data_IF_824444945986
#
_entry.id   IF_824444945986
#
_cell.length_a   1.000
_cell.length_b   1.000
_cell.length_c   1.000
_cell.angle_alpha   90.00
_cell.angle_beta   90.00
_cell.angle_gamma   90.00
#
_symmetry.space_group_name_H-M   'P 1'
#
loop_
_entity.id
_entity.type
_entity.pdbx_description
1 polymer ?
#
# COMPACT_ATOMS: atom_id res chain seq x y z
N UNK A 1 -10.40 -2.92 -1.81
CA UNK A 1 -9.69 -3.70 -2.80
C UNK A 1 -10.11 -5.30 -2.53
N UNK A 2 -10.59 -6.08 -0.72
CA UNK A 2 -10.78 -6.65 -1.28
C UNK A 2 -12.07 -7.43 -2.25
N UNK A 3 -13.16 -6.92 -2.45
CA UNK A 3 -14.28 -7.13 -3.76
C UNK A 3 -13.79 -7.22 -4.31
N UNK A 4 -12.87 -6.90 -5.37
CA UNK A 4 -11.94 -6.64 -6.37
C UNK A 4 -10.04 -8.00 -6.46
N UNK A 5 -10.30 -8.61 -5.38
CA UNK A 5 -9.48 -9.88 -5.30
C UNK A 5 -8.19 -9.33 -4.85
N UNK A 6 -7.79 -8.65 -4.54
CA UNK A 6 -6.48 -7.68 -4.16
C UNK A 6 -6.61 -8.01 -3.11
N UNK A 7 -5.26 -8.76 -2.37
CA UNK A 7 -4.47 -8.91 -0.85
C UNK A 7 -4.29 -7.75 -0.64
N UNK A 8 -4.43 -7.15 1.21
CA UNK A 8 -4.05 -6.55 1.83
C UNK A 8 -3.65 -6.27 2.61
N UNK A 9 -2.82 -5.94 3.93
CA UNK A 9 -3.01 -5.76 5.15
C UNK A 9 -3.13 -3.93 5.03
N UNK A 10 -4.33 -4.04 6.08
CA UNK A 10 -4.03 -2.91 6.77
C UNK A 10 -3.63 -2.58 8.47
N UNK A 11 -2.49 -1.85 8.65
CA UNK A 11 -2.21 -1.13 9.51
C UNK A 11 -3.17 0.34 10.17
N UNK A 12 -3.20 0.09 11.35
CA UNK A 12 -3.86 1.52 12.04
C UNK A 12 -3.52 1.53 13.49
N UNK A 13 -3.45 2.58 14.19
CA UNK A 13 -3.34 2.74 15.66
C UNK A 13 -4.94 2.94 16.35
N UNK A 14 -5.72 2.97 15.68
CA UNK A 14 -7.30 2.89 16.21
C UNK A 14 -8.22 1.55 15.90
N UNK A 15 -8.43 0.95 17.02
CA UNK A 15 -9.53 -0.11 16.34
C UNK A 15 -10.63 -0.10 16.72
N UNK A 16 -11.77 0.39 15.98
CA UNK A 16 -13.57 0.54 16.37
C UNK A 16 -13.38 2.51 15.99
N UNK A 17 -13.36 3.21 17.13
CA UNK A 17 -13.75 4.75 17.16
C UNK A 17 -13.11 4.94 18.49
N UNK A 18 -12.11 5.74 18.02
CA UNK A 18 -11.49 6.49 19.68
C UNK A 18 -12.10 7.43 20.17
N UNK A 19 -12.88 7.20 21.40
CA UNK A 19 -13.58 8.03 21.93
C UNK A 19 -12.87 9.01 22.38
N UNK A 20 -11.76 9.47 22.11
CA UNK A 20 -11.30 11.33 21.98
C UNK A 20 -11.79 12.11 21.36
N UNK A 21 -12.24 11.33 19.93
CA UNK A 21 -13.14 12.30 19.14
C UNK A 21 -14.46 13.04 19.67
N UNK A 22 -14.99 11.91 20.68
CA UNK A 22 -16.19 12.95 21.42
C UNK A 22 -16.08 13.94 21.70
N UNK A 23 -15.09 14.96 22.14
CA UNK A 23 -14.58 16.53 22.04
C UNK A 23 -14.33 17.04 21.17
N UNK A 24 -14.54 16.50 19.55
CA UNK A 24 -13.87 17.20 18.19
C UNK A 24 -15.14 17.78 17.87
N UNK A 25 -15.48 19.08 17.60
CA UNK A 25 -16.91 19.30 17.02
C UNK A 25 -17.41 18.92 15.64
N UNK A 26 -16.37 18.61 14.80
CA UNK A 26 -17.01 17.89 13.32
C UNK A 26 -17.57 16.66 14.53
N UNK A 27 -17.41 15.50 14.79
CA UNK A 27 -17.63 14.08 15.55
C UNK A 27 -18.43 14.05 15.81
N UNK A 28 -18.52 14.81 16.64
CA UNK A 28 -19.59 15.22 18.28
C UNK A 28 -21.01 14.64 17.84
N UNK A 29 -21.46 14.64 16.65
CA UNK A 29 -23.03 14.88 16.16
C UNK A 29 -23.34 13.40 15.67
N UNK A 30 -22.21 12.89 14.97
CA UNK A 30 -22.28 11.46 14.80
C UNK A 30 -21.50 10.51 15.13
N UNK A 31 -20.55 10.54 16.37
CA UNK A 31 -19.95 9.49 16.91
C UNK A 31 -20.59 8.32 17.26
N UNK A 32 -21.54 8.67 17.81
CA UNK A 32 -22.25 7.09 18.36
C UNK A 32 -22.98 6.14 17.31
N UNK A 33 -23.34 6.72 16.11
CA UNK A 33 -23.93 6.02 15.15
C UNK A 33 -22.76 5.93 13.85
N UNK A 34 -21.95 6.57 13.61
CA UNK A 34 -20.76 5.88 13.21
C UNK A 34 -19.99 4.70 13.88
N UNK A 35 -19.67 4.84 15.48
CA UNK A 35 -19.04 3.68 16.06
C UNK A 35 -19.68 2.65 15.84
N UNK A 36 -20.79 2.42 15.84
CA UNK A 36 -21.35 1.05 15.51
C UNK A 36 -21.38 0.85 14.26
N UNK A 37 -21.52 1.04 13.07
CA UNK A 37 -20.95 1.25 11.22
C UNK A 37 -19.48 0.60 11.72
N UNK A 38 -18.17 1.44 12.16
CA UNK A 38 -16.92 1.27 12.44
C UNK A 38 -16.81 -0.40 12.78
N UNK A 39 -17.27 -0.47 13.88
CA UNK A 39 -17.13 -1.85 15.14
C UNK A 39 -17.82 -3.03 13.87
N UNK A 40 -19.36 -2.81 13.15
CA UNK A 40 -19.69 -3.71 12.05
C UNK A 40 -18.86 -3.70 10.66
N UNK A 41 -17.61 -3.37 10.17
CA UNK A 41 -16.51 -2.95 9.23
C UNK A 41 -15.36 -3.70 9.37
N UNK A 42 -14.89 -3.53 11.25
CA UNK A 42 -14.06 -4.39 11.59
C UNK A 42 -14.33 -5.64 11.86
N UNK A 43 -15.92 -6.46 12.04
CA UNK A 43 -16.03 -7.60 12.48
C UNK A 43 -16.17 -7.76 10.74
N UNK A 44 -16.77 -7.38 10.09
CA UNK A 44 -16.83 -7.89 8.37
C UNK A 44 -15.36 -8.02 8.05
N UNK A 45 -14.64 -7.51 7.86
CA UNK A 45 -13.27 -7.58 8.02
C UNK A 45 -12.81 -8.34 7.91
N UNK A 46 -12.80 -8.72 9.72
CA UNK A 46 -12.14 -9.96 10.41
C UNK A 46 -12.57 -11.74 10.02
N UNK A 47 -14.43 -11.44 9.89
CA UNK A 47 -15.01 -12.43 9.00
C UNK A 47 -14.78 -13.11 7.32
N UNK A 48 -14.12 -11.69 6.86
CA UNK A 48 -13.46 -11.58 5.34
C UNK A 48 -11.71 -12.00 5.06
N UNK A 49 -11.46 -12.12 6.07
CA UNK A 49 -9.95 -12.30 6.50
C UNK A 49 -8.83 -11.90 5.98
N UNK A 50 -9.58 -10.22 5.78
CA UNK A 50 -8.89 -9.12 5.62
C UNK A 50 -8.09 -9.04 7.03
N UNK A 51 -6.62 -8.73 7.02
CA UNK A 51 -5.45 -8.82 7.64
C UNK A 51 -5.08 -7.28 8.14
N UNK A 52 -5.96 -7.09 9.84
CA UNK A 52 -5.64 -5.70 10.17
C UNK A 52 -5.07 -5.59 11.43
N UNK A 53 -4.03 -5.19 11.33
CA UNK A 53 -2.61 -5.12 12.71
C UNK A 53 -3.16 -3.92 13.48
N UNK A 54 -3.66 -3.60 14.49
CA UNK A 54 -3.27 -2.62 15.26
C UNK A 54 -1.98 -2.28 15.63
N UNK A 55 -1.28 -1.22 14.92
CA UNK A 55 0.30 -1.22 15.32
C UNK A 55 0.64 0.42 14.70
N UNK A 56 1.41 1.30 14.62
CA UNK A 56 2.57 1.71 14.61
C UNK A 56 3.78 1.15 13.98
N UNK A 57 4.28 2.05 12.93
CA UNK A 57 5.43 1.60 12.15
C UNK A 57 6.37 2.67 12.58
N UNK A 58 7.83 2.54 13.49
CA UNK A 58 8.85 3.66 13.48
C UNK A 58 9.16 4.02 12.07
N UNK A 59 9.68 5.35 11.54
CA UNK A 59 10.56 5.31 10.35
C UNK A 59 11.58 4.62 10.10
N UNK A 60 12.14 3.95 10.61
CA UNK A 60 13.00 2.75 10.10
C UNK A 60 12.12 1.29 9.98
N UNK A 61 11.22 0.99 10.54
CA UNK A 61 10.14 0.11 10.06
C UNK A 61 9.63 0.56 8.76
N UNK A 62 8.98 1.48 8.29
CA UNK A 62 8.83 1.63 7.37
C UNK A 62 9.70 2.18 6.12
N UNK A 63 10.56 2.34 6.36
CA UNK A 63 11.86 2.27 5.73
C UNK A 63 12.48 0.60 5.03
N UNK A 64 12.74 0.42 5.85
CA UNK A 64 12.25 -1.19 5.92
C UNK A 64 11.67 -2.27 5.08
N UNK A 65 10.29 -1.47 5.52
CA UNK A 65 9.28 -2.28 4.66
C UNK A 65 9.39 -1.56 3.01
N UNK A 66 9.91 -0.55 3.03
CA UNK A 66 10.24 -0.06 1.43
C UNK A 66 11.21 -0.33 1.04
N UNK A 67 12.02 -0.89 1.16
CA UNK A 67 13.41 -1.89 1.20
C UNK A 67 13.39 -2.94 0.21
N UNK A 68 12.15 -3.28 0.71
CA UNK A 68 12.05 -5.14 0.16
C UNK A 68 11.76 -4.75 -1.45
N UNK A 69 10.87 -3.60 -1.40
CA UNK A 69 10.34 -3.81 -3.07
C UNK A 69 9.51 -4.62 -3.51
N UNK A 70 9.04 -5.39 -2.64
CA UNK A 70 7.60 -6.96 -3.11
C UNK A 70 6.51 -6.02 -2.22
N UNK A 71 6.69 -4.50 -2.31
CA UNK A 71 4.75 -4.38 -1.60
C UNK A 71 4.86 -2.92 -2.09
N UNK A 72 3.79 -2.46 -2.75
CA UNK A 72 3.33 -0.71 -2.70
C UNK A 72 2.74 -0.26 -1.39
N UNK A 73 3.10 0.70 -0.81
CA UNK A 73 2.29 1.66 0.67
C UNK A 73 1.41 2.63 -0.05
N UNK A 74 -0.28 2.96 0.49
CA UNK A 74 -0.47 3.43 0.55
C UNK A 74 -0.39 4.15 2.25
N UNK A 75 -0.42 5.45 2.36
CA UNK A 75 -0.23 6.21 3.39
C UNK A 75 -1.21 7.37 3.92
N UNK A 76 -1.99 7.19 4.73
CA UNK A 76 -2.84 8.90 5.05
C UNK A 76 -1.96 9.58 5.95
N UNK A 77 -2.10 10.62 5.47
CA UNK A 77 -1.14 12.13 6.38
C UNK A 77 -2.29 13.44 5.99
N UNK A 78 -2.12 14.16 7.39
CA UNK A 78 -2.34 15.18 7.40
C UNK A 78 -1.40 16.30 5.75
N UNK A 79 -1.95 16.60 5.19
CA UNK A 79 -1.37 17.33 4.02
C UNK A 79 -0.90 18.37 4.14
N UNK A 80 -0.93 19.33 5.29
CA UNK A 80 -0.55 20.64 5.75
C UNK A 80 1.16 20.25 5.86
N UNK A 81 1.46 18.85 6.70
CA UNK A 81 2.94 19.05 7.22
C UNK A 81 3.93 17.69 6.15
N UNK A 82 2.85 17.25 4.73
CA UNK A 82 3.73 17.03 3.99
C UNK A 82 4.99 17.35 3.02
N UNK A 83 4.68 18.86 3.22
CA UNK A 83 5.41 19.49 2.05
C UNK A 83 5.73 20.45 2.78
N UNK A 84 6.46 20.68 3.26
CA UNK A 84 7.05 22.11 4.00
C UNK A 84 7.52 22.99 3.37
N UNK A 85 8.32 22.96 2.71
CA UNK A 85 9.36 23.61 1.50
C UNK A 85 8.65 24.28 0.68
N UNK A 86 6.92 23.72 0.35
CA UNK A 86 6.42 24.25 -0.67
C UNK A 86 5.26 25.66 -0.17
N UNK A 87 5.61 26.03 0.83
CA UNK A 87 5.45 27.42 1.15
C UNK A 87 6.34 28.20 1.86
N UNK A 88 6.73 29.32 1.10
CA UNK A 88 7.80 29.59 1.09
C UNK A 88 8.19 30.33 1.98
N UNK A 89 9.35 29.85 2.37
CA UNK A 89 11.20 30.62 2.58
C UNK A 89 11.03 31.69 4.21
N UNK A 90 9.82 31.77 4.79
CA UNK A 90 9.79 32.54 6.02
C UNK A 90 9.08 32.90 6.98
N UNK A 91 8.19 31.46 7.18
CA UNK A 91 7.03 31.12 7.97
C UNK A 91 7.70 30.78 8.97
N UNK A 92 8.64 29.55 9.59
CA UNK A 92 9.06 28.60 10.48
C UNK A 92 9.70 29.02 11.86
N UNK A 93 9.75 30.48 11.64
CA UNK A 93 10.82 31.18 12.80
C UNK A 93 9.69 32.36 13.53
N UNK A 94 8.26 32.39 12.89
CA UNK A 94 7.37 33.08 13.73
C UNK A 94 6.30 32.85 13.56
N UNK A 95 5.91 31.61 12.21
CA UNK A 95 4.14 30.89 12.60
C UNK A 95 4.25 30.08 13.38
N UNK A 96 4.95 28.98 13.68
CA UNK A 96 5.27 28.19 15.01
C UNK A 96 4.38 28.56 15.85
N UNK A 97 3.72 29.66 16.84
CA UNK A 97 3.22 30.36 17.88
C UNK A 97 1.89 31.13 17.49
N UNK A 98 1.59 31.62 16.26
CA UNK A 98 0.80 32.37 15.66
C UNK A 98 -0.44 31.51 14.56
N UNK A 99 -0.16 30.23 13.94
CA UNK A 99 -0.70 29.49 13.18
C UNK A 99 -1.80 28.84 13.89
N UNK A 100 -1.69 28.52 15.31
CA UNK A 100 -2.45 27.27 15.83
C UNK A 100 -4.48 28.16 15.90
N UNK A 101 -4.69 29.35 15.25
CA UNK A 101 -5.74 29.55 14.94
C UNK A 101 -6.34 29.63 13.50
N UNK A 102 -6.03 28.59 12.45
CA UNK A 102 -6.56 28.47 11.20
C UNK A 102 -6.71 26.83 11.21
N UNK A 103 -7.82 26.53 11.28
CA UNK A 103 -8.76 24.95 10.20
C UNK A 103 -8.02 23.93 10.20
N UNK A 104 -8.44 22.87 11.14
CA UNK A 104 -8.90 21.37 10.52
C UNK A 104 -7.99 20.74 9.77
N UNK A 105 -7.92 19.29 9.97
CA UNK A 105 -7.21 18.07 9.68
C UNK A 105 -7.65 17.98 8.00
N UNK A 106 -6.76 17.87 7.19
CA UNK A 106 -7.01 17.50 6.12
C UNK A 106 -5.91 16.19 5.47
N UNK A 107 -7.06 15.20 5.69
CA UNK A 107 -6.62 13.64 5.65
C UNK A 107 -6.68 13.15 4.03
N UNK A 108 -5.24 13.01 3.75
CA UNK A 108 -5.16 12.70 2.30
C UNK A 108 -3.99 11.63 1.89
N UNK A 109 -4.98 10.52 1.18
CA UNK A 109 -4.25 9.18 0.90
C UNK A 109 -2.64 9.54 -0.56
N UNK A 110 -1.49 9.24 0.09
CA UNK A 110 -0.36 9.52 -0.93
C UNK A 110 -0.02 7.95 -0.75
N UNK A 111 0.82 7.68 -2.07
CA UNK A 111 1.41 6.51 -2.32
C UNK A 111 2.91 6.56 -2.44
N UNK A 112 3.51 5.54 -1.63
CA UNK A 112 5.08 5.54 -1.36
C UNK A 112 5.55 4.42 -2.48
N UNK A 113 5.96 4.52 -3.60
CA UNK A 113 6.48 4.16 -4.43
C UNK A 113 8.38 3.50 -4.50
N UNK A 114 8.93 4.36 -3.24
CA UNK A 114 9.96 3.82 -3.00
C UNK A 114 11.12 4.68 -2.20
N UNK A 115 12.19 4.25 -1.43
CA UNK A 115 12.69 4.76 -0.36
C UNK A 115 14.31 5.02 -0.63
N UNK A 116 14.94 6.45 -0.37
CA UNK A 116 16.29 6.94 -0.88
C UNK A 116 16.72 6.70 0.69
N UNK A 117 18.04 5.82 0.73
CA UNK A 117 18.98 5.71 1.96
C UNK A 117 19.68 6.82 1.52
N UNK A 118 20.15 7.74 1.15
CA UNK A 118 21.60 8.60 0.77
C UNK A 118 21.09 9.73 1.58
N UNK A 119 19.70 9.85 1.25
CA UNK A 119 18.91 11.44 1.08
C UNK A 119 17.42 11.15 2.23
N UNK A 120 17.81 9.96 2.86
CA UNK A 120 16.83 9.78 3.85
C UNK A 120 15.62 10.04 3.53
N UNK A 121 14.57 9.38 2.64
CA UNK A 121 13.29 10.19 2.30
C UNK A 121 12.31 9.31 1.36
N UNK A 122 11.71 9.56 1.29
CA UNK A 122 10.63 8.94 0.08
C UNK A 122 9.76 9.43 -1.30
N UNK A 123 9.85 8.54 -1.90
CA UNK A 123 9.61 8.63 -3.45
C UNK A 123 7.83 8.14 -3.57
N UNK A 124 7.15 9.77 -3.31
CA UNK A 124 5.82 8.73 -3.78
C UNK A 124 4.67 9.80 -4.57
N UNK A 125 4.05 9.01 -5.23
CA UNK A 125 2.93 9.64 -5.94
C UNK A 125 1.83 10.56 -5.01
N UNK A 126 1.35 11.81 -5.41
CA UNK A 126 0.20 12.46 -4.45
C UNK A 126 -0.94 12.73 -6.10
N UNK A 127 -1.65 11.83 -5.71
CA UNK A 127 -3.45 11.75 -6.71
C UNK A 127 -3.68 13.99 -7.39
N UNK A 128 -3.38 14.17 -6.23
CA UNK A 128 -3.58 16.03 -6.11
C UNK A 128 -2.64 16.49 -6.41
N UNK A 129 -1.35 16.09 -7.16
CA UNK A 129 -0.38 17.28 -7.73
C UNK A 129 0.01 17.04 -9.50
N UNK A 130 0.81 15.71 -9.35
CA UNK A 130 1.62 15.68 -10.53
C UNK A 130 1.51 14.03 -10.96
N UNK A 131 1.67 13.98 -11.99
CA UNK A 131 1.82 12.67 -12.65
C UNK A 131 3.58 12.01 -12.55
N UNK A 132 4.12 12.86 -11.96
CA UNK A 132 5.38 12.21 -11.63
C UNK A 132 6.28 12.05 -9.94
N UNK A 133 6.76 11.18 -9.59
CA UNK A 133 6.94 10.90 -8.35
C UNK A 133 7.71 12.56 -7.58
N UNK A 134 7.36 12.80 -6.30
CA UNK A 134 7.58 13.33 -5.56
C UNK A 134 8.32 13.36 -4.66
N UNK A 135 9.48 13.80 -4.10
CA UNK A 135 10.64 13.46 -2.97
C UNK A 135 10.39 14.15 -1.67
N UNK A 136 9.92 13.18 -0.64
CA UNK A 136 9.64 14.05 0.85
C UNK A 136 10.82 13.58 1.74
N UNK A 137 11.28 14.37 2.49
CA UNK A 137 12.09 13.31 3.52
C UNK A 137 11.37 12.70 4.71
N UNK A 138 12.14 11.40 4.97
CA UNK A 138 11.68 10.82 5.94
C UNK A 138 10.38 11.25 7.45
N UNK A 139 10.89 12.52 8.11
CA UNK A 139 10.59 13.16 8.99
C UNK A 139 9.71 13.42 8.51
N UNK A 140 9.48 14.14 7.21
CA UNK A 140 8.16 15.33 6.80
C UNK A 140 6.97 14.34 6.69
N UNK A 141 7.17 13.23 5.91
CA UNK A 141 6.52 12.25 5.98
C UNK A 141 5.80 11.78 7.44
N UNK A 142 6.89 11.07 8.75
CA UNK A 142 6.34 10.67 9.84
C UNK A 142 5.74 11.67 10.31
N UNK A 143 6.17 12.97 10.46
CA UNK A 143 5.10 14.14 11.13
C UNK A 143 3.32 14.08 10.49
N UNK A 144 3.77 13.88 9.33
CA UNK A 144 2.26 14.16 8.55
C UNK A 144 1.62 13.14 8.58
N UNK A 145 1.90 12.04 9.05
CA UNK A 145 1.23 10.63 9.42
C UNK A 145 0.73 10.23 10.59
N UNK A 146 1.32 11.03 11.32
CA UNK A 146 0.88 11.17 13.02
C UNK A 146 0.32 11.77 13.53
N UNK A 147 0.09 12.67 12.97
CA UNK A 147 -1.26 13.87 12.88
C UNK A 147 -2.25 13.25 13.53
N UNK A 148 -3.19 13.81 14.48
CA UNK A 148 -4.65 13.40 14.77
C UNK A 148 -5.47 13.37 13.21
N UNK A 149 -6.00 12.40 13.72
CA UNK A 149 -7.39 12.02 12.54
C UNK A 149 -6.53 11.47 11.47
N UNK A 150 -5.26 11.27 11.49
CA UNK A 150 -4.71 10.18 10.52
C UNK A 150 -4.63 8.74 11.13
N UNK A 151 -4.74 8.28 12.35
CA UNK A 151 -4.87 7.03 12.86
C UNK A 151 -3.48 6.20 12.77
N UNK A 152 -2.39 6.93 12.82
CA UNK A 152 -1.36 6.31 11.78
C UNK A 152 -1.55 5.42 10.62
N UNK A 153 -2.71 5.16 9.71
CA UNK A 153 -3.34 4.25 8.59
C UNK A 153 -2.76 4.35 7.87
N UNK A 154 -1.97 2.72 7.51
CA UNK A 154 -1.39 2.04 6.42
C UNK A 154 -1.92 1.11 5.43
N UNK A 155 -2.04 1.18 4.39
CA UNK A 155 -2.68 0.22 3.60
C UNK A 155 -1.23 -0.78 2.62
N UNK A 156 -0.76 -1.86 3.00
CA UNK A 156 0.18 -2.27 2.18
C UNK A 156 -0.46 -3.59 1.71
N UNK A 157 -0.27 -3.29 0.16
CA UNK A 157 -0.59 -4.24 -1.02
C UNK A 157 0.90 -5.13 -1.08
N UNK A 158 0.78 -6.42 -1.21
CA UNK A 158 2.00 -7.08 -1.46
C UNK A 158 2.05 -6.75 -3.60
N UNK A 159 3.45 -6.49 -4.03
CA UNK A 159 3.86 -6.61 -5.18
C UNK A 159 4.12 -8.15 -5.97
N UNK A 160 2.90 -9.14 -6.11
CA UNK A 160 3.61 -10.07 -6.32
C UNK A 160 3.96 -9.98 -7.79
N UNK A 161 5.04 -10.06 -7.93
CA UNK A 161 5.64 -10.13 -9.58
C UNK A 161 5.01 -11.30 -10.76
N UNK A 162 4.05 -12.76 -9.90
CA UNK A 162 3.80 -13.83 -10.65
C UNK A 162 2.56 -13.73 -11.17
N UNK A 163 1.79 -12.57 -11.05
CA UNK A 163 0.86 -12.53 -12.46
C UNK A 163 1.03 -12.30 -13.84
N UNK A 164 2.91 -12.40 -14.20
CA UNK A 164 2.86 -12.80 -15.89
C UNK A 164 2.75 -14.31 -15.73
N UNK A 165 3.08 -14.93 -14.66
CA UNK A 165 3.13 -16.21 -14.42
C UNK A 165 2.03 -17.28 -14.61
N UNK A 166 0.70 -16.50 -14.54
CA UNK A 166 -0.66 -17.37 -14.58
C UNK A 166 -1.26 -17.42 -15.88
N UNK A 167 -0.76 -16.81 -16.57
CA UNK A 167 -0.91 -17.16 -18.11
C UNK A 167 -0.79 -18.44 -18.78
N UNK A 168 0.58 -19.03 -18.59
CA UNK A 168 1.07 -20.03 -18.94
C UNK A 168 0.76 -21.31 -18.02
N UNK A 169 0.02 -21.07 -17.41
CA UNK A 169 -0.23 -22.15 -16.30
C UNK A 169 -1.38 -23.25 -16.65
N UNK A 170 -2.17 -23.04 -17.79
CA UNK A 170 -3.81 -23.24 -18.06
C UNK A 170 -3.96 -24.35 -19.17
N UNK A 171 -2.68 -25.43 -19.43
CA UNK A 171 -2.77 -26.49 -20.66
C UNK A 171 -1.25 -27.31 -20.11
N UNK A 172 -1.77 -28.32 -19.26
CA UNK A 172 -1.43 -29.42 -19.44
C UNK A 172 -1.54 -30.73 -17.82
N UNK A 173 -1.93 -31.62 -18.29
CA UNK A 173 -2.75 -32.52 -17.45
C UNK A 173 -3.73 -32.45 -16.06
N UNK A 174 -4.83 -33.86 -15.81
CA UNK A 174 -4.77 -35.26 -16.50
C UNK A 174 -6.13 -35.72 -15.44
N UNK A 175 -6.31 -36.56 -16.10
CA UNK A 175 -6.01 -38.06 -16.89
C UNK A 175 -7.69 -38.57 -17.29
N UNK A 176 -7.51 -39.63 -18.03
CA UNK A 176 -8.84 -40.46 -18.26
C UNK A 176 -8.95 -41.71 -19.31
N UNK A 177 -8.17 -42.45 -19.61
CA UNK A 177 -8.07 -44.04 -20.06
C UNK A 177 -8.84 -44.67 -21.47
N UNK A 178 -8.63 -45.27 -22.17
CA UNK A 178 -9.12 -46.77 -22.66
C UNK A 178 -8.02 -47.20 -23.27
N UNK A 179 -7.62 -48.73 -23.20
CA UNK A 179 -6.13 -48.98 -23.95
C UNK A 179 -6.41 -49.84 -25.17
N UNK A 180 -5.56 -50.19 -26.36
CA UNK A 180 -5.43 -51.41 -27.55
C UNK A 180 -4.92 -50.54 -29.05
N UNK A 181 -4.85 -51.05 -29.59
CA UNK A 181 -4.17 -52.46 -30.17
C UNK A 181 -3.08 -51.90 -31.14
N UNK A 182 -1.91 -52.62 -31.30
CA UNK A 182 -1.17 -52.75 -32.47
C UNK A 182 -0.25 -51.84 -33.01
N UNK A 183 1.01 -51.50 -33.25
CA UNK A 183 1.97 -52.58 -33.26
C UNK A 183 2.25 -52.63 -35.26
N UNK A 184 3.36 -51.62 -35.04
CA UNK A 184 4.35 -52.12 -36.48
C UNK A 184 5.70 -51.42 -36.41
N UNK A 185 6.51 -52.11 -36.57
CA UNK A 185 8.39 -51.97 -36.73
C UNK A 185 8.59 -50.92 -37.75
N UNK A 186 9.22 -50.01 -37.81
CA UNK A 186 10.27 -50.16 -39.16
C UNK A 186 11.51 -49.12 -38.56
N UNK A 187 12.85 -49.72 -38.22
CA UNK A 187 14.15 -49.00 -38.60
C UNK A 187 14.34 -48.59 -39.38
N UNK A 188 15.03 -47.26 -39.85
CA UNK A 188 16.17 -46.67 -40.69
C UNK A 188 16.91 -45.93 -40.65
N UNK A 189 18.60 -46.39 -41.02
CA UNK A 189 19.36 -45.20 -40.40
C UNK A 189 19.79 -44.58 -42.08
N UNK A 190 20.97 -43.20 -41.62
CA UNK A 190 21.14 -42.65 -42.56
C UNK A 190 20.67 -41.23 -42.64
N UNK A 191 21.05 -40.01 -43.14
CA UNK A 191 22.46 -39.91 -43.37
C UNK A 191 22.94 -38.28 -43.81
N UNK A 192 23.74 -37.91 -42.75
CA UNK A 192 24.83 -36.87 -43.60
C UNK A 192 25.74 -36.71 -44.78
N UNK A 193 25.07 -35.53 -45.17
CA UNK A 193 26.42 -35.13 -45.48
C UNK A 193 27.05 -33.70 -45.50
N UNK A 194 28.18 -33.45 -45.93
CA UNK A 194 28.88 -33.52 -46.02
C UNK A 194 29.82 -32.87 -47.69
N UNK A 195 30.27 -31.62 -47.10
CA UNK A 195 31.57 -30.90 -47.81
C UNK A 195 31.23 -29.84 -49.18
N UNK A 196 32.42 -29.35 -49.22
CA UNK A 196 32.61 -28.40 -50.23
C UNK A 196 32.10 -27.02 -50.28
N UNK A 197 32.37 -25.37 -50.47
CA UNK A 197 33.73 -25.51 -50.59
C UNK A 197 34.18 -24.53 -49.52
#
# INVERSE_FOLDING_TARGET
MHQYGVDFRFLTMTMGVDPSYKDEAFYRATLDTDAERVNELFAKAKNQQIDIEHRSLSQDSLAALMRTQDHMVMVLVDRRYLYPSSLGGVSTLVGGWFSNCMSGYIGHYVLLVGYDALRDGYYLYDPARTEEPQFVHARDLHTARQCHGTDEDLIVVPWDNQLHNREDRHVYGDHGGVPSLVGLSTNRRGSLPGSLV
#
